data_IF_116382110633
#
_entry.id   IF_116382110633
#
_cell.length_a   1.000
_cell.length_b   1.000
_cell.length_c   1.000
_cell.angle_alpha   90.00
_cell.angle_beta   90.00
_cell.angle_gamma   90.00
#
_symmetry.space_group_name_H-M   'P 1'
#
loop_
_entity.id
_entity.type
_entity.pdbx_description
1 polymer ?
#
# COMPACT_ATOMS: atom_id res chain seq x y z
N UNK A 1 21.31 -11.90 -13.64
CA UNK A 1 20.54 -11.20 -13.00
C UNK A 1 20.06 -11.06 -11.92
N UNK A 2 19.95 -9.92 -11.30
CA UNK A 2 20.06 -9.83 -9.56
C UNK A 2 18.17 -10.68 -8.92
N UNK A 3 18.35 -11.38 -8.00
CA UNK A 3 17.12 -11.42 -7.41
C UNK A 3 16.32 -10.41 -6.61
N UNK A 4 15.29 -10.39 -6.47
CA UNK A 4 14.60 -9.62 -5.30
C UNK A 4 15.15 -9.30 -4.54
N UNK A 5 15.97 -10.46 -3.06
CA UNK A 5 16.66 -10.33 -2.51
C UNK A 5 18.06 -9.18 -3.01
N UNK A 6 18.58 -9.45 -3.92
CA UNK A 6 19.46 -9.05 -4.21
C UNK A 6 18.89 -7.25 -4.14
N UNK A 7 18.52 -7.25 -4.78
CA UNK A 7 17.71 -5.65 -5.34
C UNK A 7 17.55 -5.45 -3.81
N UNK A 8 16.78 -5.96 -2.88
CA UNK A 8 16.38 -5.45 -1.44
C UNK A 8 18.21 -4.71 -0.44
N UNK A 9 19.03 -6.01 -0.82
CA UNK A 9 19.89 -5.89 -0.52
C UNK A 9 20.93 -4.76 -0.81
N UNK A 10 21.20 -4.34 -1.72
CA UNK A 10 21.50 -3.40 -2.75
C UNK A 10 20.46 -1.82 -2.28
N UNK A 11 19.61 -2.06 -2.22
CA UNK A 11 19.17 -0.39 -2.08
C UNK A 11 19.92 0.48 -0.76
N UNK A 12 20.20 2.24 -1.52
CA UNK A 12 20.48 2.70 0.00
C UNK A 12 20.05 3.03 0.31
N UNK A 13 19.91 3.14 1.60
CA UNK A 13 19.22 3.90 2.74
C UNK A 13 18.78 4.84 3.16
N UNK A 14 19.36 6.07 2.39
CA UNK A 14 18.90 7.02 1.40
C UNK A 14 17.54 6.54 0.31
N UNK A 15 17.27 5.86 -0.03
CA UNK A 15 16.07 5.82 -1.29
C UNK A 15 14.85 5.07 -0.34
N UNK A 16 15.11 4.61 0.65
CA UNK A 16 13.84 4.10 1.51
C UNK A 16 13.70 4.74 2.81
N UNK A 17 14.70 5.08 3.57
CA UNK A 17 14.79 5.54 4.55
C UNK A 17 13.92 7.48 4.51
N UNK A 18 13.14 7.67 4.62
CA UNK A 18 12.58 9.28 4.14
C UNK A 18 13.63 9.65 6.35
N UNK A 19 13.66 9.29 6.99
CA UNK A 19 14.13 10.34 8.01
C UNK A 19 15.85 10.08 8.01
N UNK A 20 16.42 9.61 7.03
CA UNK A 20 18.00 9.77 6.99
C UNK A 20 18.52 10.74 7.13
N UNK A 21 19.38 11.05 7.77
CA UNK A 21 19.97 12.28 7.68
C UNK A 21 19.45 13.31 8.56
N UNK A 22 18.19 13.29 8.67
CA UNK A 22 17.35 14.34 9.95
C UNK A 22 17.40 13.36 10.80
N UNK A 23 17.60 12.68 11.14
CA UNK A 23 17.46 11.66 12.92
C UNK A 23 18.22 11.06 12.67
N UNK A 24 19.48 11.06 13.19
CA UNK A 24 20.45 10.15 13.56
C UNK A 24 20.63 8.80 14.86
N UNK A 25 19.46 8.94 15.32
CA UNK A 25 19.40 8.64 16.38
C UNK A 25 18.76 6.73 16.13
N UNK A 26 18.27 6.62 14.56
CA UNK A 26 17.72 5.68 13.62
C UNK A 26 18.94 4.60 12.96
N UNK A 27 19.36 3.56 13.88
CA UNK A 27 19.87 2.87 13.18
C UNK A 27 18.70 1.39 12.24
N UNK A 28 18.67 2.55 10.63
CA UNK A 28 17.86 1.43 9.95
C UNK A 28 18.24 0.25 9.54
N UNK A 29 18.08 -0.81 10.23
CA UNK A 29 18.01 -2.33 9.49
C UNK A 29 16.69 -2.36 8.79
N UNK A 30 17.19 -3.49 7.33
CA UNK A 30 16.46 -4.18 6.84
C UNK A 30 15.50 -5.32 7.38
N UNK A 31 14.32 -5.28 6.93
CA UNK A 31 13.26 -6.55 8.10
C UNK A 31 13.81 -8.05 8.13
N UNK A 32 14.27 -8.78 7.09
CA UNK A 32 13.97 -9.46 6.55
C UNK A 32 14.81 -10.67 7.47
N UNK A 33 14.33 -10.80 8.43
CA UNK A 33 15.00 -11.89 9.50
C UNK A 33 13.68 -12.74 10.23
N UNK A 34 12.78 -12.17 10.90
CA UNK A 34 12.01 -12.56 11.48
C UNK A 34 10.75 -12.06 11.80
N UNK A 35 9.87 -12.67 12.44
CA UNK A 35 8.41 -11.70 12.19
C UNK A 35 8.47 -10.35 13.01
N UNK A 36 9.46 -10.69 14.17
CA UNK A 36 9.78 -9.57 14.97
C UNK A 36 10.13 -8.04 15.04
N UNK A 37 11.33 -8.78 13.78
CA UNK A 37 11.81 -7.63 13.24
C UNK A 37 11.23 -6.82 12.31
N UNK A 38 10.44 -7.64 11.39
CA UNK A 38 9.04 -7.10 10.31
C UNK A 38 7.97 -5.69 11.45
N UNK A 39 7.66 -6.09 12.69
CA UNK A 39 7.37 -5.34 13.60
C UNK A 39 7.62 -4.06 13.89
N UNK A 40 8.98 -4.58 14.25
CA UNK A 40 9.69 -3.51 14.93
C UNK A 40 9.82 -2.05 13.93
N UNK A 41 10.02 -3.25 12.46
CA UNK A 41 10.74 -1.90 11.01
C UNK A 41 9.41 -1.41 10.96
N UNK A 42 8.54 -1.46 11.46
CA UNK A 42 6.92 -0.94 10.95
C UNK A 42 6.96 0.31 11.76
N UNK A 43 7.21 -0.25 13.09
CA UNK A 43 6.72 0.68 14.46
C UNK A 43 7.34 1.57 14.66
N UNK A 44 8.82 1.18 14.39
CA UNK A 44 10.35 2.29 14.41
C UNK A 44 9.99 3.54 13.27
N UNK A 45 9.83 3.12 11.75
CA UNK A 45 9.29 3.83 11.44
C UNK A 45 8.63 4.78 11.25
N UNK A 46 6.92 4.80 12.26
CA UNK A 46 6.51 5.65 12.18
C UNK A 46 6.26 6.13 13.78
N UNK A 47 7.53 5.75 14.70
CA UNK A 47 7.99 6.36 15.80
C UNK A 47 8.88 7.31 15.93
N UNK A 48 9.54 7.42 14.23
CA UNK A 48 10.37 8.57 14.03
C UNK A 48 10.32 9.61 13.40
N UNK A 49 9.07 9.20 13.05
CA UNK A 49 7.85 10.39 12.35
C UNK A 49 7.48 10.97 13.58
N UNK A 50 7.48 10.57 15.05
CA UNK A 50 6.59 10.87 16.17
C UNK A 50 4.77 10.80 15.20
N UNK A 51 4.71 9.63 14.77
CA UNK A 51 3.49 9.16 14.05
C UNK A 51 2.85 7.98 14.90
N UNK A 52 3.56 7.23 15.77
CA UNK A 52 3.29 6.08 16.34
C UNK A 52 1.89 5.97 16.95
N UNK A 53 1.62 6.66 17.47
CA UNK A 53 0.12 6.37 18.09
C UNK A 53 -0.91 6.05 17.24
N UNK A 54 -0.92 6.91 16.08
CA UNK A 54 -1.87 6.01 14.79
C UNK A 54 -2.38 4.41 15.19
N UNK A 55 -1.27 3.67 15.49
CA UNK A 55 -1.43 2.45 15.92
C UNK A 55 -2.79 2.38 16.88
N UNK A 56 -2.19 2.97 18.01
CA UNK A 56 -3.25 2.93 19.51
C UNK A 56 -4.16 3.56 19.40
N UNK A 57 -4.32 4.95 18.67
CA UNK A 57 -5.19 5.98 18.04
C UNK A 57 -6.68 5.15 17.38
N UNK A 58 -6.30 3.83 16.50
CA UNK A 58 -6.90 3.33 15.97
C UNK A 58 -7.19 2.62 16.17
N UNK A 59 -7.39 1.97 17.19
CA UNK A 59 -7.38 0.71 17.94
C UNK A 59 -7.01 -1.07 17.38
N UNK A 60 -5.75 -0.58 16.49
CA UNK A 60 -4.67 -1.34 16.06
C UNK A 60 -3.44 -1.80 16.76
N UNK A 61 -3.16 -2.81 16.96
CA UNK A 61 -2.88 -3.47 17.98
C UNK A 61 -1.10 -4.06 17.33
N UNK A 62 -0.19 -3.32 17.52
CA UNK A 62 1.46 -3.70 16.46
C UNK A 62 1.43 -4.86 17.01
N UNK A 63 1.50 -5.80 17.89
CA UNK A 63 2.00 -7.21 17.73
C UNK A 63 0.62 -8.06 17.29
N UNK A 64 -0.45 -7.77 16.87
CA UNK A 64 -1.32 -8.81 16.29
C UNK A 64 -1.21 -8.13 14.83
N UNK A 65 -0.22 -7.45 13.96
CA UNK A 65 -0.18 -7.25 12.31
C UNK A 65 -0.27 -8.19 11.48
N UNK A 66 -1.24 -8.73 11.16
CA UNK A 66 -1.32 -9.45 9.86
C UNK A 66 -0.36 -9.60 8.61
N UNK A 67 0.53 -10.87 8.94
CA UNK A 67 1.82 -10.57 7.70
C UNK A 67 2.50 -9.24 7.73
N UNK A 68 3.34 -9.12 8.60
CA UNK A 68 4.25 -7.91 8.32
C UNK A 68 4.91 -8.22 8.03
N UNK A 69 5.86 -9.43 7.24
CA UNK A 69 6.31 -9.66 6.13
C UNK A 69 6.48 -8.99 5.03
N UNK A 70 5.01 -9.39 4.45
CA UNK A 70 4.42 -8.64 3.50
C UNK A 70 4.36 -7.47 3.47
N UNK A 71 3.83 -6.99 4.05
CA UNK A 71 3.96 -5.35 4.37
C UNK A 71 5.44 -4.50 4.22
N UNK A 72 6.09 -5.32 4.76
CA UNK A 72 7.65 -5.07 4.27
C UNK A 72 8.09 -5.22 3.35
N UNK A 73 8.01 -6.49 2.73
CA UNK A 73 7.83 -6.39 1.18
C UNK A 73 7.35 -5.72 0.10
N UNK A 74 6.41 -5.50 0.50
CA UNK A 74 5.53 -4.40 -0.31
C UNK A 74 6.65 -3.04 -0.34
N UNK A 75 6.81 -2.55 0.83
CA UNK A 75 7.20 -1.12 0.93
C UNK A 75 8.65 -1.43 0.25
N UNK A 76 9.88 -2.88 0.37
CA UNK A 76 10.80 -2.38 -0.47
C UNK A 76 10.21 -2.65 -2.25
N UNK A 77 9.61 -3.41 -3.07
CA UNK A 77 9.42 -3.86 -3.95
C UNK A 77 8.74 -2.39 -4.66
N UNK A 78 8.04 -1.88 -3.53
CA UNK A 78 7.38 -0.45 -4.11
C UNK A 78 8.83 0.36 -4.66
N UNK A 79 9.99 0.82 -3.89
CA UNK A 79 11.16 1.65 -3.51
C UNK A 79 11.81 1.09 -4.78
N UNK A 80 12.02 -0.18 -5.19
CA UNK A 80 12.68 -0.57 -6.10
C UNK A 80 12.03 -0.34 -7.46
N UNK A 81 10.50 -0.70 -7.85
CA UNK A 81 10.18 -0.26 -8.57
C UNK A 81 10.25 1.03 -9.41
N UNK A 82 10.03 2.00 -8.20
CA UNK A 82 9.95 3.72 -7.85
C UNK A 82 11.38 3.71 -8.92
N UNK A 83 12.32 3.45 -8.52
CA UNK A 83 13.91 3.80 -9.17
C UNK A 83 14.46 3.65 -9.92
N UNK A 84 13.70 2.20 -10.21
CA UNK A 84 14.56 1.35 -11.58
C UNK A 84 13.38 1.44 -12.83
N UNK A 85 12.38 2.33 -12.39
CA UNK A 85 11.92 2.61 -13.66
C UNK A 85 11.22 4.28 -14.35
N UNK A 86 10.74 4.69 -15.39
CA UNK A 86 9.74 5.83 -15.05
C UNK A 86 8.78 6.08 -14.13
N UNK A 87 8.39 5.27 -13.24
CA UNK A 87 7.43 5.41 -12.12
C UNK A 87 8.03 6.32 -11.13
N UNK A 88 9.03 6.69 -11.16
CA UNK A 88 10.26 7.94 -10.67
C UNK A 88 9.85 8.79 -11.34
N UNK A 89 9.46 9.01 -12.17
CA UNK A 89 8.97 10.68 -13.31
C UNK A 89 7.63 10.78 -12.78
N UNK A 90 6.61 9.93 -12.42
CA UNK A 90 5.09 10.09 -12.32
C UNK A 90 4.88 10.27 -11.12
N UNK A 91 5.10 10.05 -10.14
CA UNK A 91 4.91 10.00 -8.27
C UNK A 91 5.57 10.93 -8.22
N UNK A 92 5.30 12.68 -7.48
CA UNK A 92 5.24 13.84 -7.70
C UNK A 92 7.27 13.73 -7.33
N UNK A 93 7.83 14.41 -7.73
CA UNK A 93 9.37 14.54 -7.21
C UNK A 93 9.60 15.91 -6.41
N UNK A 94 8.45 16.51 -5.23
CA UNK A 94 8.64 17.13 -5.09
C UNK A 94 9.06 17.43 -3.74
N UNK A 95 9.81 18.37 -3.06
CA UNK A 95 10.23 18.22 -1.80
C UNK A 95 9.54 18.80 -1.03
N UNK A 96 9.68 18.12 0.51
CA UNK A 96 8.89 18.73 1.69
C UNK A 96 10.33 19.34 2.09
N UNK A 97 9.74 20.97 2.32
CA UNK A 97 10.71 21.86 2.69
C UNK A 97 10.95 20.87 4.51
N UNK A 98 12.25 21.51 4.60
CA UNK A 98 13.41 22.13 3.56
C UNK A 98 14.22 20.78 3.32
N UNK A 99 14.10 20.15 2.17
CA UNK A 99 14.83 19.42 1.30
C UNK A 99 14.51 17.41 1.38
N UNK A 100 13.47 17.34 1.93
CA UNK A 100 13.03 15.47 2.10
C UNK A 100 12.34 15.23 0.45
N UNK A 101 12.56 14.01 0.49
CA UNK A 101 12.19 13.14 -0.91
C UNK A 101 10.60 12.92 -0.24
N UNK A 102 9.65 13.77 -1.44
CA UNK A 102 8.10 13.46 -1.17
C UNK A 102 7.94 11.97 -1.20
N UNK A 103 8.41 11.26 -2.29
CA UNK A 103 7.81 10.06 -2.52
C UNK A 103 8.18 8.67 -1.26
N UNK A 104 9.51 8.19 -1.49
CA UNK A 104 9.36 7.74 0.45
C UNK A 104 8.67 8.15 1.99
N UNK A 105 8.17 9.29 2.03
CA UNK A 105 7.31 9.81 2.58
C UNK A 105 5.98 8.92 2.23
N UNK A 106 5.26 9.37 1.45
CA UNK A 106 3.88 8.87 0.89
C UNK A 106 3.97 7.12 1.04
N UNK A 107 5.00 6.92 0.46
CA UNK A 107 5.09 5.68 0.24
C UNK A 107 5.54 4.59 1.29
N UNK A 108 6.20 5.43 2.48
CA UNK A 108 6.19 4.48 4.19
C UNK A 108 4.72 4.53 4.27
N UNK A 109 3.78 5.69 4.10
CA UNK A 109 2.45 6.02 4.82
C UNK A 109 1.81 4.81 4.17
N UNK A 110 2.05 4.73 2.76
CA UNK A 110 1.17 3.91 1.87
C UNK A 110 1.55 2.28 2.32
N UNK A 111 1.79 1.93 2.19
CA UNK A 111 2.69 0.51 1.93
C UNK A 111 3.11 0.11 3.36
N UNK A 112 3.05 1.00 4.40
CA UNK A 112 3.39 0.16 5.90
C UNK A 112 2.18 -0.06 6.78
N UNK A 113 1.45 0.45 5.84
CA UNK A 113 0.01 1.13 6.91
C UNK A 113 -1.33 0.47 5.84
N UNK A 114 -0.93 -0.47 4.74
CA UNK A 114 -2.51 -0.43 3.68
C UNK A 114 -3.30 -1.76 4.61
N UNK A 115 -2.37 -2.74 5.13
CA UNK A 115 -3.28 -4.06 5.39
C UNK A 115 -3.42 -3.92 6.98
N UNK A 116 -3.23 -2.69 7.70
CA UNK A 116 -3.12 -2.98 9.21
C UNK A 116 -4.46 -2.32 9.80
N UNK A 117 -5.27 -2.14 9.04
CA UNK A 117 -6.94 -2.33 9.46
C UNK A 117 -7.51 -3.43 8.93
N UNK A 118 -6.70 -4.26 9.06
CA UNK A 118 -7.54 -5.96 8.72
C UNK A 118 -7.57 -6.66 9.80
N UNK A 119 -6.86 -6.47 10.99
CA UNK A 119 -7.75 -6.65 12.35
C UNK A 119 -8.84 -6.57 12.73
N UNK A 120 -9.50 -5.39 12.04
CA UNK A 120 -10.83 -5.40 12.13
C UNK A 120 -11.81 -5.74 11.64
N UNK A 121 -11.27 -6.37 10.50
CA UNK A 121 -12.57 -6.90 8.96
C UNK A 121 -12.24 -8.57 9.97
N UNK A 122 -11.46 -9.01 10.52
CA UNK A 122 -11.51 -10.57 10.61
C UNK A 122 -12.20 -11.17 12.22
N UNK A 123 -12.58 -10.23 12.92
CA UNK A 123 -12.59 -10.34 14.53
C UNK A 123 -14.57 -10.07 14.58
N UNK A 124 -15.22 -9.89 13.92
CA UNK A 124 -16.47 -9.83 13.89
C UNK A 124 -16.87 -8.57 15.08
N UNK A 125 -15.47 -7.07 15.13
CA UNK A 125 -15.44 -5.82 15.86
C UNK A 125 -16.50 -5.16 15.79
N UNK A 126 -17.23 -5.13 14.51
CA UNK A 126 -17.96 -3.82 13.96
C UNK A 126 -19.03 -4.54 13.59
N UNK A 127 -19.55 -4.93 13.81
CA UNK A 127 -20.88 -5.92 13.13
C UNK A 127 -22.12 -5.32 14.05
N UNK A 128 -22.19 -4.67 15.02
CA UNK A 128 -23.07 -3.49 15.04
C UNK A 128 -22.73 -2.26 14.02
N UNK A 129 -22.21 -2.17 13.73
CA UNK A 129 -21.66 -1.43 12.52
C UNK A 129 -22.68 -1.29 11.62
N UNK A 130 -23.37 -0.31 11.07
CA UNK A 130 -24.18 -0.79 9.97
C UNK A 130 -24.58 0.40 9.18
N UNK A 131 -23.41 1.62 9.43
CA UNK A 131 -23.90 2.51 8.56
C UNK A 131 -22.68 3.47 8.80
N UNK A 132 -22.21 4.36 7.45
CA UNK A 132 -20.85 4.59 7.40
C UNK A 132 -20.94 6.16 8.58
N UNK A 133 -21.68 6.99 8.79
CA UNK A 133 -22.03 7.62 10.12
C UNK A 133 -21.71 6.65 10.96
N UNK A 134 -22.14 5.84 11.56
CA UNK A 134 -21.81 5.03 12.78
C UNK A 134 -20.25 4.44 12.77
N UNK A 135 -19.77 3.95 11.94
CA UNK A 135 -18.40 4.30 11.57
C UNK A 135 -17.86 5.37 11.86
N UNK A 136 -17.96 5.90 11.37
CA UNK A 136 -17.13 7.61 11.46
C UNK A 136 -17.65 8.24 13.23
N UNK A 137 -18.51 8.13 13.95
CA UNK A 137 -18.43 8.22 15.32
C UNK A 137 -17.91 7.18 16.14
N UNK A 138 -17.56 6.09 15.96
CA UNK A 138 -17.04 4.90 16.50
C UNK A 138 -15.80 5.22 16.17
N UNK A 139 -15.40 5.25 15.64
CA UNK A 139 -13.49 5.82 15.71
C UNK A 139 -13.26 7.44 15.97
N UNK A 140 -14.74 8.24 16.00
CA UNK A 140 -14.16 9.85 16.32
C UNK A 140 -14.04 10.35 15.07
N UNK A 141 -13.70 10.60 14.24
CA UNK A 141 -13.30 10.70 12.70
C UNK A 141 -13.79 12.25 12.54
N UNK A 142 -12.93 13.17 12.55
CA UNK A 142 -13.28 14.70 12.56
C UNK A 142 -12.59 15.09 11.15
N UNK A 143 -11.72 14.12 10.65
CA UNK A 143 -10.89 14.52 9.13
C UNK A 143 -12.06 13.13 7.92
N UNK A 144 -12.93 13.10 7.83
CA UNK A 144 -13.45 12.53 6.72
C UNK A 144 -12.69 12.36 5.69
N UNK A 145 -12.13 11.58 5.18
CA UNK A 145 -11.84 10.95 3.57
C UNK A 145 -12.03 11.37 2.40
N UNK A 146 -13.26 10.51 2.90
CA UNK A 146 -14.51 10.90 1.55
C UNK A 146 -14.96 12.52 1.14
N UNK A 147 -15.05 13.07 2.33
CA UNK A 147 -15.36 14.45 2.22
C UNK A 147 -13.86 15.48 1.76
N UNK A 148 -13.02 15.06 1.19
CA UNK A 148 -11.74 15.41 1.20
C UNK A 148 -11.82 15.73 -0.40
N UNK A 149 -11.72 16.41 -1.26
CA UNK A 149 -11.68 17.11 -2.49
C UNK A 149 -10.36 15.97 -2.98
N UNK A 150 -10.67 15.45 -3.42
CA UNK A 150 -10.08 14.29 -4.64
C UNK A 150 -10.23 13.94 -5.66
N UNK A 151 -9.31 14.07 -6.71
CA UNK A 151 -9.84 14.09 -8.35
C UNK A 151 -9.50 12.75 -9.10
N UNK A 152 -8.37 12.18 -8.64
CA UNK A 152 -7.73 11.25 -9.16
C UNK A 152 -8.61 9.46 -8.84
N UNK A 153 -8.30 9.08 -9.85
CA UNK A 153 -9.61 7.82 -10.46
C UNK A 153 -10.93 8.01 -9.79
N UNK A 154 -11.61 9.22 -10.30
CA UNK A 154 -12.43 9.56 -9.89
C UNK A 154 -13.79 8.89 -9.84
N UNK A 155 -13.71 8.18 -10.75
CA UNK A 155 -15.12 6.87 -10.87
C UNK A 155 -14.78 5.90 -9.83
N UNK A 156 -13.54 5.31 -9.27
CA UNK A 156 -13.42 4.43 -7.90
C UNK A 156 -13.32 5.09 -6.88
N UNK A 157 -13.08 6.32 -6.85
CA UNK A 157 -13.03 7.61 -5.35
C UNK A 157 -14.51 7.68 -5.14
N UNK A 158 -15.37 7.64 -6.13
CA UNK A 158 -17.15 8.00 -6.03
C UNK A 158 -17.61 6.75 -5.25
N UNK A 159 -17.33 5.35 -5.57
CA UNK A 159 -18.30 4.59 -5.21
C UNK A 159 -17.51 4.06 -3.53
N UNK A 160 -16.67 4.64 -2.83
CA UNK A 160 -16.07 4.06 -1.82
C UNK A 160 -17.04 4.07 -0.56
N UNK A 161 -18.09 4.71 -0.82
CA UNK A 161 -19.33 5.05 0.30
C UNK A 161 -20.06 3.77 -0.58
N UNK A 162 -20.85 3.78 -1.85
CA UNK A 162 -21.61 2.39 -2.01
C UNK A 162 -20.95 1.48 -1.46
N UNK A 163 -19.66 1.07 -2.06
CA UNK A 163 -18.82 -0.47 -1.73
C UNK A 163 -18.47 -0.25 -0.22
N UNK A 164 -18.62 0.37 0.56
CA UNK A 164 -18.67 -0.01 2.08
C UNK A 164 -19.81 -0.60 2.33
N UNK A 165 -21.17 -0.27 1.90
CA UNK A 165 -22.49 -0.77 2.34
C UNK A 165 -22.45 -2.06 1.21
N UNK A 166 -22.04 -2.32 0.54
CA UNK A 166 -21.68 -3.68 -0.07
C UNK A 166 -21.19 -4.45 0.43
N UNK A 167 -19.55 -4.40 1.11
CA UNK A 167 -19.58 -5.11 1.91
C UNK A 167 -19.95 -5.50 2.84
N UNK A 168 -20.31 -4.24 3.61
CA UNK A 168 -21.29 -4.68 4.74
C UNK A 168 -22.48 -5.65 5.08
N UNK A 169 -23.35 -5.36 3.35
CA UNK A 169 -24.22 -5.97 3.26
C UNK A 169 -23.66 -7.78 2.87
N UNK A 170 -22.94 -8.24 2.30
CA UNK A 170 -22.43 -9.19 1.83
C UNK A 170 -21.32 -9.95 2.05
N UNK A 171 -20.90 -9.03 2.87
CA UNK A 171 -19.48 -10.15 3.75
C UNK A 171 -19.90 -9.78 5.23
N UNK A 172 -20.35 -9.01 5.80
CA UNK A 172 -20.58 -8.37 7.20
C UNK A 172 -19.43 -8.19 7.47
N UNK A 173 -18.73 -7.33 6.76
CA UNK A 173 -17.56 -6.99 7.51
C UNK A 173 -17.32 -5.30 7.17
N UNK A 174 -16.54 -4.71 7.72
CA UNK A 174 -15.86 -3.22 7.32
C UNK A 174 -14.46 -3.34 6.37
N UNK A 175 -14.44 -3.09 5.46
CA UNK A 175 -13.32 -3.28 4.15
C UNK A 175 -12.04 -2.77 4.34
N UNK A 176 -10.68 -3.04 4.61
CA UNK A 176 -9.98 -2.59 5.39
C UNK A 176 -8.95 -1.78 4.97
N UNK A 177 -8.90 -1.97 3.66
CA UNK A 177 -8.38 -0.75 2.73
C UNK A 177 -9.29 0.79 2.80
N UNK A 178 -10.69 0.83 3.09
CA UNK A 178 -11.63 1.79 3.30
C UNK A 178 -11.15 2.30 4.38
N UNK A 179 -11.42 0.90 5.77
CA UNK A 179 -10.88 1.92 7.34
C UNK A 179 -9.69 2.42 7.57
N UNK A 180 -8.78 1.52 6.52
CA UNK A 180 -7.08 2.05 6.69
C UNK A 180 -7.23 3.33 6.43
N UNK A 181 -7.75 3.65 5.31
CA UNK A 181 -7.41 4.70 4.71
C UNK A 181 -7.95 6.27 5.27
N UNK A 182 -9.27 5.59 5.76
CA UNK A 182 -10.23 6.81 6.74
C UNK A 182 -9.58 6.97 8.12
N UNK A 183 -8.76 5.67 8.99
CA UNK A 183 -8.28 6.00 10.14
C UNK A 183 -6.63 6.64 9.57
N UNK A 184 -5.90 6.21 8.70
CA UNK A 184 -4.77 6.86 8.26
C UNK A 184 -4.62 8.52 8.52
N UNK A 185 -6.34 8.91 7.08
CA UNK A 185 -5.98 10.40 6.84
C UNK A 185 -6.50 10.94 8.09
N UNK A 186 -7.08 10.59 8.90
CA UNK A 186 -7.50 11.41 10.43
C UNK A 186 -6.72 12.08 11.59
N UNK A 187 -6.09 10.36 11.81
CA UNK A 187 -4.84 10.35 12.86
C UNK A 187 -4.07 11.70 12.40
N UNK A 188 -3.38 11.16 10.95
CA UNK A 188 -2.06 11.98 10.68
C UNK A 188 -2.64 13.26 11.03
N UNK A 189 -3.80 13.88 10.50
CA UNK A 189 -4.25 15.31 9.79
C UNK A 189 -4.37 15.63 12.20
N UNK A 190 -4.89 14.72 13.08
CA UNK A 190 -4.55 14.99 14.03
C UNK A 190 -3.49 15.66 15.03
N UNK A 191 -2.79 14.52 14.26
CA UNK A 191 -1.22 14.36 15.09
C UNK A 191 -0.65 15.84 14.57
N UNK A 192 -0.99 15.93 13.23
CA UNK A 192 0.04 17.30 12.49
C UNK A 192 -0.58 18.38 13.28
N UNK A 193 -1.82 18.57 13.90
CA UNK A 193 -2.27 20.13 13.86
C UNK A 193 -2.59 20.18 15.66
N UNK A 194 -1.91 18.95 16.41
CA UNK A 194 -1.69 19.30 18.13
C UNK A 194 -0.03 19.11 17.59
N UNK A 195 0.71 18.80 16.94
CA UNK A 195 2.13 19.25 17.09
C UNK A 195 2.71 20.46 16.84
N UNK A 196 1.55 20.96 15.82
CA UNK A 196 2.13 22.33 15.62
C UNK A 196 1.50 23.44 16.29
N UNK A 197 0.46 23.14 16.91
CA UNK A 197 -0.01 23.61 18.10
C UNK A 197 0.92 23.75 19.62
N UNK A 198 1.73 22.62 19.57
CA UNK A 198 2.63 22.72 20.42
C UNK A 198 3.86 23.02 20.31
N UNK A 199 4.41 23.91 19.06
CA UNK A 199 5.14 24.17 18.63
C UNK A 199 6.37 23.23 18.59
N UNK A 200 6.01 21.96 18.22
CA UNK A 200 7.39 21.16 17.81
C UNK A 200 8.11 21.50 16.48
N UNK A 201 9.10 21.18 16.61
CA UNK A 201 10.04 22.06 15.41
C UNK A 201 10.90 20.93 14.57
N UNK A 202 11.43 19.68 15.76
CA UNK A 202 11.84 18.44 15.10
C UNK A 202 11.79 17.75 14.15
N UNK A 203 10.74 18.23 13.86
CA UNK A 203 10.34 17.64 12.36
C UNK A 203 9.56 18.54 11.81
N UNK A 204 8.90 18.45 10.14
CA UNK A 204 8.35 19.16 9.54
C UNK A 204 6.90 19.39 9.74
N UNK A 205 6.11 19.81 10.25
CA UNK A 205 4.54 19.93 10.56
C UNK A 205 3.61 20.75 9.93
N UNK A 206 4.08 21.25 8.78
CA UNK A 206 3.43 22.09 7.81
C UNK A 206 2.03 21.94 7.51
N UNK A 207 1.03 22.60 6.89
CA UNK A 207 -0.06 22.27 6.16
C UNK A 207 -0.22 21.16 4.87
N UNK A 208 1.14 21.82 3.69
CA UNK A 208 1.62 20.66 2.95
C UNK A 208 1.73 19.25 3.01
N UNK A 209 1.67 18.81 4.57
CA UNK A 209 1.41 17.60 4.51
C UNK A 209 -0.34 16.90 4.43
N UNK A 210 -1.21 17.63 4.69
CA UNK A 210 -2.16 17.19 4.79
C UNK A 210 -2.60 16.64 3.15
N UNK A 211 -2.25 17.38 2.09
CA UNK A 211 -2.18 16.78 1.35
C UNK A 211 -1.49 15.39 0.77
N UNK A 212 -0.28 15.32 1.56
CA UNK A 212 0.55 14.10 1.02
C UNK A 212 -0.48 12.89 1.78
N UNK A 213 -0.74 13.21 2.96
CA UNK A 213 -1.42 12.32 3.99
C UNK A 213 -3.20 11.67 3.35
N UNK A 214 -3.49 12.64 2.38
CA UNK A 214 -4.79 12.52 1.69
C UNK A 214 -4.61 11.72 0.71
N UNK A 215 -3.49 11.65 -0.36
CA UNK A 215 -2.93 10.44 -1.27
C UNK A 215 -2.53 9.17 -0.69
N UNK A 216 -1.92 9.26 0.72
CA UNK A 216 -1.70 8.09 0.82
C UNK A 216 -2.96 7.50 1.34
N UNK A 217 -3.28 8.05 2.13
CA UNK A 217 -4.82 7.77 2.47
C UNK A 217 -5.69 7.04 1.19
N UNK A 218 -5.74 7.84 0.07
CA UNK A 218 -6.50 7.09 -0.73
C UNK A 218 -6.04 6.27 -1.55
N UNK A 219 -4.65 6.21 -1.70
CA UNK A 219 -4.22 5.11 -2.50
C UNK A 219 -4.68 3.56 -1.69
N UNK A 220 -4.37 3.19 -0.38
CA UNK A 220 -5.21 2.53 0.77
C UNK A 220 -6.51 2.60 0.77
N UNK A 221 -7.36 3.59 0.71
CA UNK A 221 -8.94 3.71 0.40
C UNK A 221 -9.15 2.59 -0.53
N UNK A 222 -8.31 2.89 -2.03
CA UNK A 222 -8.90 1.92 -3.36
C UNK A 222 -8.59 0.60 -3.46
N UNK A 223 -7.41 0.32 -2.68
CA UNK A 223 -6.61 -0.56 -2.87
C UNK A 223 -7.22 -2.24 -3.22
N UNK A 224 -8.46 -2.22 -2.35
CA UNK A 224 -9.34 -3.19 -2.06
C UNK A 224 -10.58 -3.09 -2.58
N UNK A 225 -10.98 -2.11 -3.41
CA UNK A 225 -11.97 -1.74 -4.23
C UNK A 225 -11.79 -3.04 -5.61
N UNK A 226 -12.56 -3.82 -6.27
CA UNK A 226 -12.65 -4.72 -6.82
C UNK A 226 -13.96 -4.33 -7.76
N UNK A 227 -14.11 -4.63 -9.42
CA UNK A 227 -15.02 -4.18 -9.92
C UNK A 227 -15.80 -5.48 -9.50
N UNK A 228 -17.20 -5.06 -9.63
CA UNK A 228 -18.22 -6.37 -9.41
C UNK A 228 -19.27 -6.60 -10.68
N UNK A 229 -19.22 -7.96 -10.17
CA UNK A 229 -20.02 -8.57 -11.38
C UNK A 229 -21.66 -7.45 -11.63
N UNK A 230 -22.28 -7.58 -12.50
CA UNK A 230 -23.59 -6.92 -13.31
C UNK A 230 -24.78 -7.34 -12.30
N UNK A 231 -24.76 -8.02 -11.64
CA UNK A 231 -25.96 -7.90 -10.73
C UNK A 231 -25.97 -7.27 -9.46
N UNK A 232 -24.26 -7.58 -8.63
CA UNK A 232 -24.16 -6.49 -7.83
C UNK A 232 -24.07 -5.22 -7.80
N UNK A 233 -23.66 -4.86 -9.52
CA UNK A 233 -23.49 -3.66 -9.28
C UNK A 233 -25.00 -2.88 -9.73
N UNK A 234 -25.79 -3.38 -10.08
CA UNK A 234 -27.74 -3.24 -9.98
C UNK A 234 -27.84 -2.61 -8.51
N UNK A 235 -27.80 -3.85 -8.13
CA UNK A 235 -28.32 -4.13 -6.36
C UNK A 235 -27.74 -3.00 -5.37
N UNK A 236 -26.64 -2.64 -5.88
CA UNK A 236 -25.92 -1.72 -4.43
C UNK A 236 -25.51 -0.76 -5.08
N UNK A 237 -26.10 0.00 -6.79
CA UNK A 237 -25.76 0.95 -7.23
C UNK A 237 -24.54 1.51 -7.74
N UNK A 238 -23.20 0.52 -7.81
CA UNK A 238 -22.22 0.68 -7.84
C UNK A 238 -21.81 1.19 -9.85
N UNK A 239 -22.62 1.90 -10.29
CA UNK A 239 -22.97 2.62 -11.49
C UNK A 239 -21.83 2.68 -12.42
N UNK A 240 -20.99 3.36 -11.23
CA UNK A 240 -19.72 3.58 -11.87
C UNK A 240 -18.55 2.59 -11.90
N UNK A 241 -19.09 1.46 -12.19
CA UNK A 241 -18.51 0.03 -12.37
C UNK A 241 -19.05 -0.24 -13.76
N UNK A 242 -19.87 0.43 -14.52
CA UNK A 242 -20.25 -0.13 -15.88
C UNK A 242 -19.69 0.69 -16.46
N UNK A 243 -19.23 -0.47 -17.51
CA UNK A 243 -17.91 -0.07 -18.89
C UNK A 243 -16.91 0.61 -18.09
N UNK A 244 -16.48 -0.12 -16.63
CA UNK A 244 -15.31 0.47 -15.93
C UNK A 244 -13.76 0.43 -16.89
N UNK A 245 -13.33 1.76 -17.26
CA UNK A 245 -11.64 1.94 -17.85
C UNK A 245 -10.98 1.20 -17.05
N UNK A 246 -10.53 0.20 -16.74
CA UNK A 246 -9.14 0.13 -16.36
C UNK A 246 -8.21 1.04 -15.64
N UNK A 247 -7.53 0.80 -14.60
CA UNK A 247 -6.82 2.65 -14.04
C UNK A 247 -5.36 2.41 -14.65
N UNK A 248 -5.45 3.72 -14.80
CA UNK A 248 -3.99 4.03 -15.94
C UNK A 248 -2.96 4.38 -15.57
N UNK A 249 -1.81 4.16 -15.51
CA UNK A 249 -0.58 5.15 -14.46
C UNK A 249 -1.08 6.43 -14.62
N UNK A 250 -1.49 7.20 -15.07
CA UNK A 250 -1.66 8.87 -15.54
C UNK A 250 -2.81 8.94 -14.19
N UNK A 251 -3.68 8.27 -13.81
CA UNK A 251 -5.00 8.40 -13.32
C UNK A 251 -4.31 9.03 -12.01
N UNK A 252 -3.41 8.00 -11.14
CA UNK A 252 -3.44 7.93 -10.10
C UNK A 252 -1.86 7.07 -9.78
N UNK A 253 -1.10 7.16 -10.31
CA UNK A 253 0.85 6.87 -10.25
C UNK A 253 0.78 5.75 -8.52
N UNK A 254 0.65 7.04 -7.34
CA UNK A 254 0.98 5.62 -6.31
C UNK A 254 0.29 4.38 -5.85
N UNK A 255 -1.13 4.92 -6.49
CA UNK A 255 -2.51 3.81 -6.31
C UNK A 255 -1.87 2.55 -7.23
N UNK A 256 -1.31 2.99 -8.20
CA UNK A 256 -1.31 2.21 -9.79
C UNK A 256 0.22 1.39 -9.10
N UNK A 257 0.89 1.96 -8.50
CA UNK A 257 2.19 1.32 -8.24
C UNK A 257 1.73 0.00 -6.70
N UNK A 258 0.72 0.79 -5.91
CA UNK A 258 0.79 -0.05 -4.74
C UNK A 258 -0.42 -1.07 -5.88
N UNK A 259 -1.46 -0.77 -6.42
CA UNK A 259 -1.72 -2.31 -6.97
C UNK A 259 -0.83 -3.11 -7.21
N UNK A 260 -0.12 -2.76 -8.07
CA UNK A 260 1.11 -3.78 -8.22
C UNK A 260 1.81 -4.59 -7.82
N UNK A 261 2.54 -3.79 -7.04
CA UNK A 261 3.24 -4.61 -6.21
C UNK A 261 2.74 -5.44 -4.63
N UNK A 262 1.47 -4.96 -4.28
CA UNK A 262 0.63 -5.77 -3.60
C UNK A 262 0.53 -7.16 -4.06
N UNK A 263 0.01 -7.15 -5.31
CA UNK A 263 -0.72 -8.02 -6.18
C UNK A 263 0.85 -9.40 -6.48
N UNK A 264 1.40 -8.79 -7.10
CA UNK A 264 2.82 -9.31 -7.29
C UNK A 264 3.76 -9.51 -5.87
N UNK A 265 3.62 -9.49 -4.72
CA UNK A 265 4.47 -9.21 -3.47
C UNK A 265 4.61 -11.25 -3.03
N UNK A 266 5.80 -11.89 -3.75
CA UNK A 266 6.27 -13.23 -3.10
C UNK A 266 5.65 -13.91 -2.28
N UNK A 267 5.98 -13.00 -1.25
CA UNK A 267 6.39 -13.56 0.48
C UNK A 267 4.42 -14.29 0.33
N UNK A 268 3.28 -13.12 0.13
CA UNK A 268 2.11 -13.31 0.42
C UNK A 268 1.57 -14.26 -0.76
N UNK A 269 1.69 -14.47 -1.97
CA UNK A 269 1.50 -15.43 -2.60
C UNK A 269 1.77 -16.94 -2.85
N UNK A 270 3.04 -17.09 -2.08
CA UNK A 270 3.42 -17.97 -1.56
C UNK A 270 4.07 -18.32 -0.12
N UNK A 271 3.21 -17.75 0.61
CA UNK A 271 2.61 -17.90 2.34
C UNK A 271 2.60 -19.14 2.94
N UNK A 272 1.78 -20.43 2.23
CA UNK A 272 1.49 -21.38 2.06
C UNK A 272 2.17 -22.78 2.32
N UNK A 273 3.75 -22.08 1.23
CA UNK A 273 4.30 -22.96 0.82
C UNK A 273 5.52 -23.72 1.87
N UNK A 274 5.47 -23.18 2.40
CA UNK A 274 6.71 -23.81 3.24
C UNK A 274 7.82 -23.57 3.58
N UNK A 275 8.25 -22.66 2.24
CA UNK A 275 9.32 -22.26 1.77
C UNK A 275 9.69 -21.16 2.87
N UNK A 276 11.06 -20.25 2.97
CA UNK A 276 11.18 -19.15 4.00
C UNK A 276 11.53 -18.35 2.77
N UNK A 277 10.97 -16.78 3.75
CA UNK A 277 10.91 -15.83 2.93
C UNK A 277 12.19 -15.30 2.37
N UNK A 278 13.46 -15.59 2.76
CA UNK A 278 14.58 -15.34 1.99
C UNK A 278 14.59 -15.87 0.92
N UNK A 279 14.51 -17.43 0.67
CA UNK A 279 14.34 -18.17 -0.30
C UNK A 279 13.12 -17.44 -1.33
N UNK A 280 11.93 -17.71 -1.09
CA UNK A 280 10.84 -17.15 -1.98
C UNK A 280 11.27 -15.75 -2.75
N UNK A 281 11.92 -15.04 -1.85
CA UNK A 281 12.69 -13.79 -2.66
C UNK A 281 14.17 -13.66 -3.54
N UNK A 282 14.70 -14.98 -3.37
CA UNK A 282 15.84 -15.36 -4.11
C UNK A 282 15.46 -16.29 -5.34
N UNK A 283 14.38 -16.61 -5.50
CA UNK A 283 13.83 -17.45 -6.40
C UNK A 283 13.11 -17.02 -7.83
N UNK A 284 12.86 -15.07 -7.49
CA UNK A 284 12.76 -14.46 -8.17
C UNK A 284 13.40 -13.57 -8.69
N UNK A 285 14.22 -14.04 -10.45
CA UNK A 285 14.88 -12.39 -10.61
C UNK A 285 14.21 -11.19 -11.31
N UNK A 286 14.21 -10.16 -11.00
CA UNK A 286 13.74 -8.42 -12.30
C UNK A 286 14.96 -8.69 -12.68
N UNK A 287 14.62 -7.89 -13.78
CA UNK A 287 15.03 -7.15 -14.81
C UNK A 287 13.69 -5.60 -15.59
N UNK A 288 14.88 -4.83 -15.47
CA UNK A 288 13.74 -3.27 -15.50
C UNK A 288 14.38 -2.90 -16.61
N UNK A 289 13.23 -1.85 -17.18
CA UNK A 289 13.66 -1.01 -18.00
C UNK A 289 12.55 0.28 -17.85
N UNK A 290 12.54 1.25 -18.44
CA UNK A 290 11.87 2.24 -17.93
C UNK A 290 10.17 2.30 -18.47
N UNK A 291 9.56 1.59 -19.08
CA UNK A 291 8.50 1.01 -19.24
C UNK A 291 8.17 -0.42 -18.41
N UNK A 292 8.77 -1.12 -18.40
CA UNK A 292 8.12 -2.56 -17.56
C UNK A 292 8.95 -3.25 -16.95
N UNK A 293 8.70 -3.90 -16.24
CA UNK A 293 9.49 -4.84 -15.46
C UNK A 293 9.58 -6.49 -16.16
N UNK A 294 10.22 -7.36 -16.23
CA UNK A 294 10.56 -8.44 -16.50
C UNK A 294 10.63 -9.29 -14.98
N UNK A 295 9.85 -10.48 -14.83
CA UNK A 295 10.28 -11.29 -13.78
C UNK A 295 10.28 -12.55 -14.55
N UNK A 296 11.43 -13.41 -13.69
CA UNK A 296 12.01 -14.93 -14.48
C UNK A 296 12.48 -15.78 -13.16
N UNK A 297 12.32 -16.54 -13.53
CA UNK A 297 13.07 -18.08 -12.17
C UNK A 297 14.34 -17.39 -12.48
N UNK A 298 14.77 -17.50 -10.95
CA UNK A 298 16.13 -17.64 -10.31
C UNK A 298 16.60 -19.23 -10.80
N UNK A 299 18.15 -19.38 -10.94
CA UNK A 299 18.39 -21.02 -11.01
C UNK A 299 18.47 -21.42 -9.95
N UNK A 300 18.56 -20.96 -8.82
CA UNK A 300 17.91 -21.90 -7.20
C UNK A 300 16.11 -21.29 -7.11
N UNK A 301 15.41 -21.53 -7.73
CA UNK A 301 14.27 -21.44 -7.88
C UNK A 301 13.13 -22.20 -6.85
N UNK A 302 12.82 -22.50 -5.87
CA UNK A 302 12.11 -22.88 -4.97
C UNK A 302 10.80 -22.96 -4.90
N UNK A 303 10.10 -21.88 -5.46
CA UNK A 303 8.91 -21.80 -5.89
C UNK A 303 8.50 -22.34 -7.12
N UNK A 304 6.76 -22.55 -7.18
CA UNK A 304 5.92 -23.28 -8.12
C UNK A 304 5.56 -21.58 -8.90
N UNK A 305 6.70 -21.18 -10.19
CA UNK A 305 6.42 -19.84 -11.05
C UNK A 305 4.98 -19.64 -11.49
N UNK A 306 4.51 -20.74 -11.69
CA UNK A 306 3.33 -20.84 -12.88
C UNK A 306 2.03 -20.28 -11.13
N UNK A 307 2.13 -20.53 -9.98
CA UNK A 307 1.24 -19.91 -9.38
C UNK A 307 1.47 -18.53 -9.32
N UNK A 308 2.75 -17.57 -9.45
CA UNK A 308 3.50 -16.60 -9.65
C UNK A 308 2.50 -16.00 -11.09
N UNK A 309 2.32 -16.04 -12.11
CA UNK A 309 2.03 -15.98 -13.36
C UNK A 309 0.56 -16.21 -13.40
N UNK A 310 -0.02 -17.40 -12.52
CA UNK A 310 -1.43 -17.18 -12.16
C UNK A 310 -2.24 -16.29 -11.14
N UNK A 311 -1.28 -15.06 -10.62
CA UNK A 311 -2.14 -13.80 -10.27
C UNK A 311 -1.81 -12.93 -11.13
N UNK A 312 -1.41 -12.94 -12.40
CA UNK A 312 -1.56 -12.01 -13.07
C UNK A 312 -2.93 -11.36 -13.80
N UNK A 313 -3.79 -12.43 -13.66
CA UNK A 313 -5.24 -12.47 -14.36
C UNK A 313 -5.97 -11.39 -12.84
N UNK A 314 -5.93 -11.25 -11.74
CA UNK A 314 -5.88 -10.17 -10.83
C UNK A 314 -5.79 -8.74 -11.25
N UNK A 315 -5.24 -8.70 -12.72
CA UNK A 315 -4.85 -7.07 -13.15
C UNK A 315 -6.02 -7.10 -14.45
N UNK A 316 -6.82 -7.97 -14.48
CA UNK A 316 -7.57 -8.20 -15.83
C UNK A 316 -8.83 -7.50 -14.77
N UNK A 317 -9.71 -6.53 -15.54
CA UNK A 317 -10.68 -5.46 -15.32
C UNK A 317 -10.19 -4.34 -14.25
N UNK A 318 -9.13 -4.55 -13.69
CA UNK A 318 -8.75 -3.30 -12.79
C UNK A 318 -7.50 -2.41 -13.10
N UNK A 319 -5.90 -2.93 -13.35
CA UNK A 319 -5.32 -2.07 -13.28
C UNK A 319 -4.94 -2.14 -14.98
N UNK A 320 -4.76 -0.82 -15.62
CA UNK A 320 -4.21 -1.09 -17.61
C UNK A 320 -2.59 -1.31 -17.34
N UNK A 321 -2.47 -2.90 -17.36
CA UNK A 321 -0.91 -3.00 -17.91
C UNK A 321 -1.19 -4.16 -19.09
N UNK A 322 0.47 -3.90 -19.60
CA UNK A 322 0.55 -4.40 -20.88
C UNK A 322 1.24 -6.14 -19.57
N UNK A 323 0.79 -7.11 -19.93
CA UNK A 323 1.43 -8.13 -19.86
C UNK A 323 1.21 -9.21 -20.94
N UNK A 324 2.88 -9.89 -20.71
CA UNK A 324 3.35 -10.69 -21.82
C UNK A 324 4.11 -12.07 -20.90
N UNK A 325 3.92 -12.65 -21.23
CA UNK A 325 3.96 -14.32 -20.62
C UNK A 325 4.83 -14.93 -21.58
N UNK A 326 6.06 -15.54 -21.37
CA UNK A 326 7.07 -16.19 -22.43
C UNK A 326 6.37 -17.84 -22.61
N UNK A 327 6.55 -18.19 -23.98
CA UNK A 327 6.30 -19.75 -23.92
C UNK A 327 6.86 -20.76 -23.14
N UNK A 328 8.11 -20.75 -22.86
CA UNK A 328 8.40 -21.75 -21.60
C UNK A 328 7.95 -21.52 -20.15
N UNK A 329 7.64 -20.21 -19.80
CA UNK A 329 6.40 -19.64 -18.60
C UNK A 329 7.26 -19.82 -17.29
N UNK A 330 8.73 -19.58 -17.98
CA UNK A 330 9.94 -19.33 -16.43
C UNK A 330 10.37 -17.89 -16.34
N UNK A 331 9.55 -16.94 -17.34
CA UNK A 331 9.48 -15.85 -17.31
C UNK A 331 8.07 -14.58 -17.72
N UNK A 332 7.62 -13.57 -17.43
CA UNK A 332 6.75 -12.85 -17.25
C UNK A 332 7.09 -11.47 -17.65
N UNK A 333 6.63 -10.60 -18.24
CA UNK A 333 6.97 -8.99 -18.20
C UNK A 333 5.66 -8.27 -18.34
N UNK A 334 5.50 -7.36 -17.28
CA UNK A 334 4.69 -5.97 -16.96
C UNK A 334 5.04 -4.72 -17.86
N UNK A 335 3.79 -4.11 -18.55
CA UNK A 335 4.68 -3.21 -19.28
C UNK A 335 3.42 -2.38 -18.69
N UNK A 336 3.73 -1.02 -18.37
CA UNK A 336 3.18 0.76 -17.50
C UNK A 336 2.38 1.15 -18.66
N UNK A 337 1.17 1.08 -18.88
CA UNK A 337 0.51 2.17 -19.56
C UNK A 337 -0.17 3.38 -19.53
#
# INVERSE_FOLDING_TARGET
MKTIYQHIEDLDIEQWHYYYGIDHAFNAQKPFVDRISYIHFIIDYFSQGKKVEIFKKSAIDPDMLRLPNHICSVFFLGIIFHYNTSLKSKISPGKNDPGYKTFPFIWFLTALFHDNAYQMEKKDQLTDIHTLPQLLDHFSIEHNLFEAKFSRCSRLASVREKYFYFRKDRFKVVDHGLLGGILLYDRLIKIRRRKRIAGEDSLFWGKKLENQYKLAASAISLHNIWVQDEKTIEQYDLTEFIDFEKIKLKDFPLFYLLAIVDTLEPIKIFENSGISEIDILKSINLSFKPKSIEFSKSASCAIDFEEFIGRLKYFDNWIDIGIKIATRRDKFKISFR
#
